data_IF_730731714856
#
_entry.id   IF_730731714856
#
_cell.length_a   1.000
_cell.length_b   1.000
_cell.length_c   1.000
_cell.angle_alpha   90.00
_cell.angle_beta   90.00
_cell.angle_gamma   90.00
#
_symmetry.space_group_name_H-M   'P 1'
#
loop_
_entity.id
_entity.type
_entity.pdbx_description
1 polymer ?
#
# COMPACT_ATOMS: atom_id res chain seq x y z
N UNK A 1 24.17 1.65 31.24
CA UNK A 1 24.19 1.13 29.81
C UNK A 1 23.51 0.52 28.91
N UNK A 2 22.35 1.19 28.47
CA UNK A 2 21.32 1.08 27.96
C UNK A 2 21.78 1.68 26.20
N UNK A 3 21.90 0.88 25.36
CA UNK A 3 22.40 0.73 24.08
C UNK A 3 20.74 0.89 23.53
N UNK A 4 20.79 2.10 22.84
CA UNK A 4 19.19 2.25 22.01
C UNK A 4 19.77 1.81 20.49
N UNK A 5 19.33 0.09 20.49
CA UNK A 5 19.08 -0.43 18.72
C UNK A 5 19.06 0.83 17.96
N UNK A 6 19.38 1.23 17.08
CA UNK A 6 19.06 2.34 16.09
C UNK A 6 18.17 1.43 15.12
N UNK A 7 17.16 1.79 14.81
CA UNK A 7 16.94 1.34 13.28
C UNK A 7 17.53 1.99 12.26
N UNK A 8 17.99 1.66 11.64
CA UNK A 8 19.10 1.66 10.38
C UNK A 8 18.06 1.44 8.97
N UNK A 9 16.75 1.53 9.36
CA UNK A 9 15.71 1.50 8.27
C UNK A 9 15.88 2.75 7.42
N UNK A 10 16.71 2.95 6.10
CA UNK A 10 16.55 3.90 5.22
C UNK A 10 15.01 4.93 4.73
N UNK A 11 15.67 5.96 4.09
CA UNK A 11 14.34 6.88 3.61
C UNK A 11 12.63 6.48 3.31
N UNK A 12 13.11 5.28 3.08
CA UNK A 12 11.91 4.47 2.45
C UNK A 12 10.86 3.57 3.56
N UNK A 13 11.27 3.38 5.01
CA UNK A 13 10.54 3.30 5.50
C UNK A 13 9.75 3.81 6.52
N UNK A 14 9.99 5.45 6.37
CA UNK A 14 9.58 6.29 7.16
C UNK A 14 8.05 7.15 6.16
N UNK A 15 7.66 6.39 5.37
CA UNK A 15 6.19 6.92 5.35
C UNK A 15 4.91 6.54 6.27
N UNK A 16 5.33 7.11 7.64
CA UNK A 16 4.28 6.40 9.13
C UNK A 16 3.29 6.48 8.69
N UNK A 17 2.81 5.83 9.25
CA UNK A 17 1.12 5.47 9.87
C UNK A 17 0.25 6.67 9.90
N UNK A 18 0.70 7.72 10.51
CA UNK A 18 0.10 8.96 10.81
C UNK A 18 -0.33 9.39 9.32
N UNK A 19 0.28 9.29 7.85
CA UNK A 19 -0.38 9.94 6.89
C UNK A 19 -1.50 9.47 6.62
N UNK A 20 -2.15 8.02 7.50
CA UNK A 20 -3.40 7.82 6.88
C UNK A 20 -4.44 7.86 8.20
N UNK A 21 -4.13 8.52 9.27
CA UNK A 21 -4.93 8.95 10.39
C UNK A 21 -5.44 10.63 9.72
N UNK A 22 -6.98 10.34 9.37
CA UNK A 22 -7.87 10.78 9.19
C UNK A 22 -7.67 11.37 7.75
N UNK A 23 -7.54 10.84 6.57
CA UNK A 23 -7.45 11.01 5.57
C UNK A 23 -8.17 12.14 4.70
N UNK A 24 -7.82 13.23 4.26
CA UNK A 24 -6.59 13.78 3.58
C UNK A 24 -5.99 13.92 4.33
N UNK A 25 -4.65 13.58 4.47
CA UNK A 25 -3.53 13.79 5.43
C UNK A 25 -3.17 15.40 5.16
N UNK A 26 -2.45 15.89 6.49
CA UNK A 26 -2.12 17.65 6.35
C UNK A 26 -0.94 17.51 5.42
N UNK A 27 -1.28 18.69 4.86
CA UNK A 27 -0.07 18.72 3.88
C UNK A 27 1.27 18.79 4.42
N UNK A 28 1.88 17.63 3.68
CA UNK A 28 3.31 17.07 4.34
C UNK A 28 4.20 17.79 2.78
N UNK A 29 5.11 18.82 3.09
CA UNK A 29 6.42 18.94 2.00
C UNK A 29 6.35 17.62 0.82
N UNK A 30 6.38 18.06 -0.32
CA UNK A 30 6.75 17.45 -1.35
C UNK A 30 5.20 16.41 -1.49
N UNK A 31 4.08 16.36 -0.60
CA UNK A 31 3.04 15.43 -1.13
C UNK A 31 1.91 16.36 -1.86
N UNK A 32 1.55 16.35 -2.93
CA UNK A 32 0.58 16.44 -3.75
C UNK A 32 -0.45 15.75 -3.29
N UNK A 33 -1.43 15.61 -2.36
CA UNK A 33 -3.01 15.23 -2.57
C UNK A 33 -3.65 15.68 -3.55
N UNK A 34 -3.53 15.14 -4.57
CA UNK A 34 -4.63 15.40 -5.92
C UNK A 34 -5.98 15.07 -5.38
N UNK A 35 -6.84 15.60 -4.65
CA UNK A 35 -7.93 15.34 -4.59
C UNK A 35 -9.57 15.57 -5.60
N UNK A 36 -8.64 16.15 -6.76
CA UNK A 36 -9.63 15.71 -7.31
C UNK A 36 -10.34 14.55 -7.98
N UNK A 37 -11.32 14.67 -7.39
CA UNK A 37 -12.77 13.30 -6.53
C UNK A 37 -12.13 12.45 -8.39
N UNK A 38 -11.32 11.62 -8.38
CA UNK A 38 -11.68 10.34 -9.65
C UNK A 38 -12.24 9.46 -8.72
N UNK A 39 -13.75 9.57 -9.12
CA UNK A 39 -15.14 9.03 -9.36
C UNK A 39 -14.66 7.78 -9.90
N UNK A 40 -14.31 7.32 -9.14
CA UNK A 40 -13.79 5.32 -9.57
C UNK A 40 -15.73 5.11 -9.34
N UNK A 41 -16.58 4.63 -11.15
CA UNK A 41 -17.79 4.14 -11.39
C UNK A 41 -18.38 3.25 -10.45
N UNK A 42 -17.27 2.68 -9.55
CA UNK A 42 -17.76 1.73 -8.26
C UNK A 42 -18.10 2.31 -7.15
N UNK A 43 -18.91 2.05 -6.52
CA UNK A 43 -19.43 2.45 -5.13
C UNK A 43 -18.61 1.97 -4.45
N UNK A 44 -18.37 3.04 -3.21
CA UNK A 44 -17.76 2.41 -2.02
C UNK A 44 -16.11 2.27 -2.33
N UNK A 45 -15.35 2.12 -3.85
CA UNK A 45 -14.06 1.51 -4.07
C UNK A 45 -13.44 3.29 -3.59
N UNK A 46 -12.32 3.43 -2.81
CA UNK A 46 -11.79 4.69 -2.89
C UNK A 46 -10.08 4.85 -3.47
N UNK A 47 -9.59 5.95 -3.73
CA UNK A 47 -8.19 5.25 -4.16
C UNK A 47 -7.77 6.50 -3.71
N UNK A 48 -6.30 6.45 -3.55
CA UNK A 48 -5.33 7.74 -2.81
C UNK A 48 -4.12 7.60 -3.73
N UNK A 49 -2.89 8.59 -3.70
CA UNK A 49 -1.75 8.37 -4.60
C UNK A 49 -0.84 9.64 -3.97
N UNK A 50 0.52 9.01 -3.98
CA UNK A 50 1.51 9.87 -3.15
C UNK A 50 2.54 9.85 -4.67
N UNK A 51 3.10 10.76 -4.50
CA UNK A 51 4.24 11.18 -5.49
C UNK A 51 5.24 11.79 -5.11
N UNK A 52 6.61 11.16 -5.11
CA UNK A 52 7.84 11.91 -5.14
C UNK A 52 8.15 12.34 -6.15
N UNK A 53 8.33 14.05 -6.34
CA UNK A 53 8.47 14.48 -8.04
C UNK A 53 10.10 14.47 -7.64
N UNK A 54 10.96 14.26 -7.05
CA UNK A 54 12.57 14.46 -6.89
C UNK A 54 13.07 12.94 -6.94
N UNK A 55 12.14 11.84 -6.43
CA UNK A 55 12.80 10.62 -6.76
C UNK A 55 12.26 9.94 -7.71
N UNK A 56 10.91 10.97 -8.27
CA UNK A 56 9.91 10.69 -9.91
C UNK A 56 9.61 9.31 -9.65
N UNK A 57 9.03 8.71 -8.13
CA UNK A 57 8.42 7.74 -7.43
C UNK A 57 7.27 7.70 -7.46
N UNK A 58 6.21 6.77 -6.47
CA UNK A 58 5.12 7.13 -5.92
C UNK A 58 4.29 5.93 -5.75
N UNK A 59 3.05 5.79 -5.12
CA UNK A 59 1.93 5.00 -4.59
C UNK A 59 0.88 5.48 -4.98
N UNK A 60 -0.23 4.24 -5.63
CA UNK A 60 -1.23 4.15 -5.85
C UNK A 60 -2.08 2.68 -4.80
N UNK A 61 -2.78 3.73 -3.80
CA UNK A 61 -3.63 2.96 -2.83
C UNK A 61 -5.15 2.53 -3.43
N UNK A 62 -5.86 1.25 -3.47
CA UNK A 62 -7.55 1.33 -3.82
C UNK A 62 -7.52 0.56 -2.41
N UNK A 63 -8.59 1.43 -1.58
CA UNK A 63 -9.23 0.72 -0.68
C UNK A 63 -10.44 -0.15 -1.23
N UNK A 64 -11.15 -1.01 -0.70
CA UNK A 64 -12.24 -1.31 -1.39
C UNK A 64 -13.27 -1.37 -0.31
N UNK A 65 -14.47 -1.50 -0.49
CA UNK A 65 -15.93 -1.75 -0.20
C UNK A 65 -15.28 -3.37 0.95
N UNK A 66 -16.13 -3.39 1.81
CA UNK A 66 -16.03 -5.06 2.85
C UNK A 66 -16.79 -6.17 1.88
N UNK A 67 -16.10 -7.27 2.21
CA UNK A 67 -16.90 -8.17 1.19
C UNK A 67 -16.18 -8.63 -0.36
N UNK A 68 -15.31 -7.13 -0.87
CA UNK A 68 -15.08 -7.40 -2.23
C UNK A 68 -14.48 -8.69 -2.52
N UNK A 69 -14.64 -8.99 -3.39
CA UNK A 69 -13.96 -10.27 -4.04
C UNK A 69 -13.06 -10.04 -4.76
N UNK A 70 -11.99 -10.61 -5.10
CA UNK A 70 -10.74 -10.13 -6.43
C UNK A 70 -10.14 -11.56 -6.41
N UNK A 71 -9.58 -11.31 -7.63
CA UNK A 71 -8.38 -12.77 -8.41
C UNK A 71 -7.88 -12.14 -9.20
N UNK A 72 -6.79 -12.49 -9.31
CA UNK A 72 -5.52 -12.18 -10.41
C UNK A 72 -4.53 -12.82 -10.53
N UNK A 73 -3.72 -12.26 -12.37
CA UNK A 73 -2.82 -13.33 -13.15
C UNK A 73 -1.43 -12.43 -13.61
N UNK A 74 -0.46 -13.02 -12.74
CA UNK A 74 0.76 -12.65 -13.44
C UNK A 74 0.99 -12.97 -14.56
N UNK A 75 1.29 -11.97 -15.77
CA UNK A 75 2.05 -12.32 -17.22
C UNK A 75 3.36 -11.84 -17.27
N UNK A 76 3.88 -10.62 -16.51
CA UNK A 76 5.42 -10.81 -16.49
C UNK A 76 6.29 -11.66 -16.04
N UNK A 77 7.35 -11.70 -16.86
CA UNK A 77 8.30 -12.96 -16.40
C UNK A 77 8.83 -12.60 -15.24
N UNK A 78 9.14 -11.02 -14.39
CA UNK A 78 9.79 -10.66 -13.45
C UNK A 78 8.99 -9.76 -12.47
N UNK A 79 7.77 -10.28 -12.20
CA UNK A 79 6.93 -9.88 -11.19
C UNK A 79 7.64 -9.53 -10.06
N UNK A 80 7.35 -8.32 -9.07
CA UNK A 80 7.35 -7.85 -7.91
C UNK A 80 6.15 -7.46 -7.23
N UNK A 81 5.31 -8.97 -6.79
CA UNK A 81 4.31 -8.83 -6.29
C UNK A 81 4.56 -9.08 -4.72
N UNK A 82 3.35 -8.85 -3.34
CA UNK A 82 3.14 -9.07 -2.60
C UNK A 82 1.81 -9.69 -2.04
N UNK A 83 1.97 -10.80 -1.26
CA UNK A 83 0.06 -11.63 -1.11
C UNK A 83 -0.18 -11.71 -2.06
N UNK A 84 -0.24 -12.00 -3.35
CA UNK A 84 -0.31 -12.19 -4.65
C UNK A 84 -1.11 -13.54 -4.51
N UNK A 85 -0.46 -14.24 -3.80
CA UNK A 85 -1.29 -15.84 -3.98
C UNK A 85 -2.34 -16.21 -3.37
N UNK A 86 -3.30 -14.95 -2.51
CA UNK A 86 -3.95 -15.28 -1.82
C UNK A 86 -5.14 -14.94 -3.05
N UNK A 87 -4.80 -14.09 -4.01
CA UNK A 87 -5.66 -13.88 -5.53
C UNK A 87 -6.23 -15.51 -6.26
N UNK A 88 -5.85 -16.27 -5.55
CA UNK A 88 -6.15 -17.64 -6.39
C UNK A 88 -7.28 -17.84 -5.82
N UNK A 89 -8.31 -18.47 -6.80
CA UNK A 89 -9.92 -18.80 -6.16
C UNK A 89 -10.29 -20.13 -5.38
N UNK A 90 -8.78 -20.83 -5.04
CA UNK A 90 -8.84 -22.05 -4.23
C UNK A 90 -8.56 -21.51 -2.55
N UNK A 91 -8.20 -20.32 -2.48
CA UNK A 91 -7.83 -19.85 -0.64
C UNK A 91 -9.12 -19.69 0.13
N UNK A 92 -8.36 -19.91 1.03
CA UNK A 92 -9.81 -19.42 2.19
C UNK A 92 -9.90 -18.00 2.22
N UNK A 93 -9.18 -17.41 2.37
CA UNK A 93 -9.40 -15.70 2.15
C UNK A 93 -9.97 -15.39 0.43
N UNK A 94 -11.00 -15.01 0.53
CA UNK A 94 -11.71 -14.51 -1.00
C UNK A 94 -12.30 -12.91 -0.80
N UNK A 95 -11.55 -12.10 0.00
CA UNK A 95 -11.65 -10.92 0.11
C UNK A 95 -10.33 -10.65 0.45
N UNK A 96 -10.41 -8.99 -0.78
CA UNK A 96 -9.45 -8.10 -0.67
C UNK A 96 -9.95 -6.57 -0.21
N UNK A 97 -9.18 -6.57 0.99
CA UNK A 97 -8.99 -5.12 1.50
C UNK A 97 -8.65 -3.71 1.08
N UNK A 98 -7.62 -4.01 0.30
CA UNK A 98 -6.55 -2.84 -0.76
C UNK A 98 -5.80 -3.70 -1.86
N UNK A 99 -5.63 -2.73 -2.64
CA UNK A 99 -4.40 -3.07 -3.73
C UNK A 99 -3.62 -2.19 -3.89
N UNK A 100 -1.89 -2.20 -3.77
CA UNK A 100 -1.27 -1.19 -3.63
C UNK A 100 -0.53 -1.39 -4.88
N UNK A 101 -0.24 0.03 -5.87
CA UNK A 101 0.61 -0.25 -6.53
C UNK A 101 1.64 0.99 -6.31
N UNK A 102 2.43 0.19 -6.24
CA UNK A 102 4.32 1.24 -6.22
C UNK A 102 5.48 1.18 -7.11
N UNK A 103 5.92 2.44 -7.10
CA UNK A 103 7.63 2.38 -7.61
C UNK A 103 8.62 1.42 -6.86
N UNK A 104 9.37 1.84 -6.53
CA UNK A 104 10.80 1.26 -6.26
C UNK A 104 11.13 -0.57 -6.09
N UNK A 105 10.09 -0.97 -7.45
CA UNK A 105 10.96 -2.53 -7.90
C UNK A 105 10.25 -3.24 -6.48
N UNK A 106 11.25 -4.19 -5.74
CA UNK A 106 10.84 -5.05 -4.95
C UNK A 106 10.84 -4.42 -3.34
N UNK A 107 11.86 -3.40 -3.33
CA UNK A 107 11.57 -2.39 -2.24
C UNK A 107 10.48 -1.59 -2.02
N UNK A 108 9.45 -1.45 -3.03
CA UNK A 108 8.13 -0.64 -3.00
C UNK A 108 7.39 -1.44 -2.49
N UNK A 109 7.67 -2.57 -2.63
CA UNK A 109 6.65 -3.63 -1.79
C UNK A 109 6.17 -3.50 0.15
N UNK A 110 7.12 -2.66 0.65
CA UNK A 110 7.26 -1.67 1.44
C UNK A 110 5.94 -0.73 2.10
N UNK A 111 5.87 -0.87 1.17
CA UNK A 111 4.68 0.49 1.22
C UNK A 111 2.99 -0.78 1.66
N UNK A 112 2.97 -1.69 1.49
CA UNK A 112 1.78 -2.44 1.63
C UNK A 112 1.92 -1.97 3.26
N UNK A 113 2.85 -2.05 4.00
CA UNK A 113 2.91 -2.14 5.38
C UNK A 113 2.37 -0.83 6.22
N UNK A 114 2.56 0.09 5.79
CA UNK A 114 1.72 1.88 6.08
C UNK A 114 0.44 1.06 5.73
N UNK A 115 -0.10 0.41 4.64
CA UNK A 115 -1.43 0.59 4.33
C UNK A 115 -1.94 -0.90 5.07
N UNK A 116 -1.33 -2.04 5.52
CA UNK A 116 -2.32 -3.09 6.61
C UNK A 116 -1.73 -2.27 8.16
N UNK A 117 -0.99 -1.34 8.76
CA UNK A 117 -1.45 -0.89 9.78
C UNK A 117 -2.38 0.30 10.02
N UNK A 118 -2.44 0.82 8.54
CA UNK A 118 -3.63 1.83 8.72
C UNK A 118 -5.36 1.18 8.69
N UNK A 119 -5.11 -0.06 8.18
CA UNK A 119 -6.36 -0.69 8.21
C UNK A 119 -6.66 -1.55 9.26
N UNK A 120 -5.74 -2.13 10.03
CA UNK A 120 -5.59 -2.80 11.12
C UNK A 120 -5.92 -1.84 12.37
N UNK A 121 -5.73 -0.70 12.35
CA UNK A 121 -6.13 0.55 13.08
C UNK A 121 -7.36 0.79 12.76
N UNK A 122 -7.44 0.78 11.49
CA UNK A 122 -9.14 1.05 11.99
C UNK A 122 -10.11 0.00 11.99
N UNK A 123 -9.73 -1.23 12.51
CA UNK A 123 -10.58 -2.71 12.59
C UNK A 123 -10.80 -3.07 11.49
N UNK A 124 -10.22 -3.06 10.42
CA UNK A 124 -10.65 -3.38 9.14
C UNK A 124 -10.10 -4.15 8.66
N UNK A 125 -10.36 -5.80 8.60
CA UNK A 125 -9.46 -6.91 7.81
C UNK A 125 -9.98 -8.06 8.03
N UNK A 126 -9.79 -9.34 7.79
CA UNK A 126 -9.93 -10.87 7.58
C UNK A 126 -9.86 -10.66 9.26
N UNK A 127 -11.58 -11.36 9.76
CA UNK A 127 -11.82 -11.66 11.35
C UNK A 127 -10.56 -12.97 11.54
N UNK A 128 -10.02 -12.92 12.68
CA UNK A 128 -9.05 -14.37 13.29
C UNK A 128 -9.20 -14.10 14.95
N UNK A 129 -8.99 -14.85 15.56
CA UNK A 129 -9.25 -15.45 16.96
C UNK A 129 -7.98 -14.02 17.57
N UNK A 130 -7.06 -13.70 17.23
CA UNK A 130 -6.13 -12.50 17.12
C UNK A 130 -6.38 -10.95 16.77
N UNK A 131 -7.38 -10.94 15.92
CA UNK A 131 -8.20 -9.89 15.59
C UNK A 131 -8.38 -9.92 14.70
N UNK A 132 -8.53 -8.86 13.49
CA UNK A 132 -8.57 -8.45 12.19
C UNK A 132 -7.36 -8.45 11.63
N UNK A 133 -6.77 -8.97 10.36
CA UNK A 133 -5.93 -9.19 9.61
C UNK A 133 -6.07 -8.66 8.35
N UNK A 134 -5.46 -7.33 7.74
CA UNK A 134 -5.80 -6.97 6.64
C UNK A 134 -5.40 -7.19 5.54
N UNK A 135 -6.02 -7.63 4.39
CA UNK A 135 -5.87 -8.64 3.19
C UNK A 135 -5.14 -7.57 2.37
N UNK A 136 -3.87 -7.27 2.11
CA UNK A 136 -3.30 -6.25 1.13
C UNK A 136 -2.59 -6.75 0.09
N UNK A 137 -2.86 -7.08 -1.23
CA UNK A 137 -1.77 -6.98 -2.42
C UNK A 137 -1.05 -5.93 -2.75
N UNK A 138 0.18 -6.13 -3.08
CA UNK A 138 1.28 -5.20 -3.54
C UNK A 138 1.59 -5.84 -4.97
N UNK A 139 1.67 -4.69 -5.66
CA UNK A 139 2.04 -4.73 -7.04
C UNK A 139 2.97 -3.47 -6.80
N UNK A 140 4.17 -4.14 -7.57
CA UNK A 140 5.47 -3.10 -7.91
C UNK A 140 6.07 -2.90 -8.79
N UNK A 141 6.79 -1.59 -9.55
CA UNK A 141 7.42 -1.54 -11.30
C UNK A 141 8.75 -0.63 -10.51
N UNK A 142 9.47 -1.17 -11.54
CA UNK A 142 10.80 -0.86 -11.44
C UNK A 142 11.07 0.73 -12.42
N UNK A 143 11.32 1.64 -11.47
CA UNK A 143 11.77 3.04 -11.88
C UNK A 143 12.87 3.84 -10.77
N UNK A 144 13.71 2.62 -10.16
CA UNK A 144 14.69 2.37 -9.76
C UNK A 144 15.93 3.69 -10.43
N UNK A 145 16.00 3.92 -12.09
CA UNK A 145 16.73 4.25 -12.95
C UNK A 145 16.05 5.73 -12.88
N UNK A 146 14.83 6.58 -11.99
CA UNK A 146 14.51 7.36 -13.23
C UNK A 146 14.72 8.33 -11.30
N UNK A 147 14.88 9.83 -11.39
CA UNK A 147 15.28 10.59 -10.17
C UNK A 147 16.32 10.42 -9.79
N UNK A 148 16.08 11.27 -8.36
CA UNK A 148 17.03 11.01 -7.22
C UNK A 148 17.07 9.94 -6.29
N UNK A 149 18.18 9.13 -6.02
CA UNK A 149 18.32 7.81 -5.52
C UNK A 149 18.33 8.25 -4.07
N UNK A 150 18.49 9.19 -3.53
CA UNK A 150 19.27 9.40 -1.80
C UNK A 150 18.09 9.57 -1.37
#
# INVERSE_FOLDING_TARGET
MTGSAGSTGGPWCRTTTSAWRGWPPPDLPGVRTSVAPVRFQIDGVRVGHWTDEGARTGCTVVLFPDGTVASGEVRGGAPATREFDLLAPGRTVNRLDALVLSGGSAFGLSTADGVMAHLEAAGVGYRTGAGPVPIVVGLSLFDLLEGDAS
#
